data_IF_179076015194
#
_entry.id   IF_179076015194
#
_cell.length_a   1.000
_cell.length_b   1.000
_cell.length_c   1.000
_cell.angle_alpha   90.00
_cell.angle_beta   90.00
_cell.angle_gamma   90.00
#
_symmetry.space_group_name_H-M   'P 1'
#
loop_
_entity.id
_entity.type
_entity.pdbx_description
1 polymer ?
#
# COMPACT_ATOMS: atom_id res chain seq x y z
N UNK A 1 14.13 -57.15 6.40
CA UNK A 1 14.05 -55.68 7.01
C UNK A 1 13.98 -55.01 6.18
N UNK A 2 13.18 -53.61 5.85
CA UNK A 2 13.47 -52.41 4.73
C UNK A 2 12.44 -51.94 5.38
N UNK A 3 12.32 -51.01 6.09
CA UNK A 3 11.00 -49.77 6.35
C UNK A 3 11.62 -49.01 5.43
N UNK A 4 11.14 -48.34 4.61
CA UNK A 4 11.23 -47.51 3.36
C UNK A 4 10.32 -46.32 3.98
N UNK A 5 10.88 -45.30 4.77
CA UNK A 5 10.47 -43.92 5.57
C UNK A 5 9.79 -43.33 4.04
N UNK A 6 8.67 -42.89 4.08
CA UNK A 6 8.36 -42.12 3.11
C UNK A 6 8.13 -40.21 4.01
N UNK A 7 9.49 -39.62 3.67
CA UNK A 7 8.88 -38.23 4.23
C UNK A 7 8.12 -37.37 3.48
N UNK A 8 7.16 -36.99 3.99
CA UNK A 8 6.15 -36.09 3.41
C UNK A 8 7.18 -34.96 3.23
N UNK A 9 7.28 -34.26 2.59
CA UNK A 9 7.60 -32.61 2.39
C UNK A 9 5.68 -32.11 2.81
N UNK A 10 6.03 -31.49 3.83
CA UNK A 10 5.24 -30.34 3.88
C UNK A 10 5.42 -29.29 3.03
N UNK A 11 4.61 -28.66 1.91
CA UNK A 11 4.64 -27.22 1.52
C UNK A 11 3.74 -26.55 2.14
N UNK A 12 4.66 -25.87 3.15
CA UNK A 12 4.51 -24.55 3.94
C UNK A 12 4.30 -23.36 3.14
N UNK A 13 2.78 -23.22 2.17
CA UNK A 13 2.18 -22.31 2.27
C UNK A 13 2.72 -21.21 2.63
N UNK A 14 3.43 -19.97 2.34
CA UNK A 14 4.08 -18.97 3.29
C UNK A 14 2.84 -18.19 2.84
N UNK A 15 2.21 -17.97 3.80
CA UNK A 15 0.95 -16.33 3.11
C UNK A 15 2.04 -15.24 2.56
N UNK A 16 1.11 -15.18 1.65
CA UNK A 16 1.57 -13.71 0.73
C UNK A 16 1.30 -12.66 1.76
N UNK A 17 2.40 -12.45 2.82
CA UNK A 17 2.37 -11.13 3.21
C UNK A 17 1.76 -9.80 2.48
N UNK A 18 0.86 -9.52 2.88
CA UNK A 18 0.09 -8.37 2.58
C UNK A 18 0.61 -7.12 3.70
N UNK A 19 0.35 -5.98 3.10
CA UNK A 19 1.42 -4.94 3.74
C UNK A 19 0.13 -3.92 4.11
N UNK A 20 -0.06 -2.96 4.97
CA UNK A 20 -1.04 -2.47 5.07
C UNK A 20 -0.62 -1.24 4.77
N UNK A 21 -1.67 -0.38 3.97
CA UNK A 21 -1.19 0.58 2.92
C UNK A 21 -2.47 1.49 3.14
N UNK A 22 -2.69 2.89 2.82
CA UNK A 22 -3.41 3.84 2.25
C UNK A 22 -3.27 3.38 0.84
N UNK A 23 -4.81 3.56 0.21
CA UNK A 23 -4.60 3.86 -1.18
C UNK A 23 -5.61 4.78 -1.58
N UNK A 24 -5.07 5.43 -2.92
CA UNK A 24 -6.40 6.50 -3.61
C UNK A 24 -7.35 5.99 -3.84
N UNK A 25 -8.84 6.07 -3.55
CA UNK A 25 -9.75 5.53 -4.22
C UNK A 25 -9.75 5.54 -5.58
N UNK A 26 -10.73 4.57 -6.49
CA UNK A 26 -10.78 4.59 -7.70
C UNK A 26 -12.14 4.18 -7.73
N UNK A 27 -13.15 4.75 -8.35
CA UNK A 27 -14.44 4.66 -8.75
C UNK A 27 -15.23 4.39 -7.55
N UNK A 28 -16.30 3.26 -7.74
CA UNK A 28 -17.25 2.54 -6.47
C UNK A 28 -16.16 1.78 -5.94
N UNK A 29 -15.80 1.59 -4.75
CA UNK A 29 -15.78 0.68 -3.74
C UNK A 29 -16.08 0.26 -2.91
N UNK A 30 -16.07 -0.88 -2.21
CA UNK A 30 -16.22 -1.25 -0.71
C UNK A 30 -15.41 -2.57 -0.05
N UNK A 31 -15.40 -2.57 0.97
CA UNK A 31 -14.78 -3.37 1.88
C UNK A 31 -15.16 -4.87 1.47
N UNK A 32 -13.40 -5.49 1.44
CA UNK A 32 -13.45 -6.96 0.57
C UNK A 32 -12.92 -7.05 -0.67
N UNK A 33 -13.42 -5.80 -1.25
CA UNK A 33 -13.37 -5.71 -2.97
C UNK A 33 -11.79 -6.05 -3.07
N UNK A 34 -11.28 -6.69 -4.23
CA UNK A 34 -9.95 -6.59 -4.63
C UNK A 34 -10.01 -5.53 -5.89
N UNK A 35 -8.71 -4.94 -6.03
CA UNK A 35 -8.74 -3.92 -6.80
C UNK A 35 -6.90 -3.88 -7.14
N UNK A 36 -6.75 -3.51 -8.38
CA UNK A 36 -5.44 -3.19 -8.98
C UNK A 36 -4.64 -2.08 -8.60
N UNK A 37 -3.52 -1.80 -8.70
CA UNK A 37 -2.74 -0.74 -8.13
C UNK A 37 -2.24 0.02 -8.59
N UNK A 38 -2.80 0.08 -10.22
CA UNK A 38 -2.64 0.66 -11.26
C UNK A 38 -3.51 2.26 -11.43
N UNK A 39 -2.95 3.24 -11.53
CA UNK A 39 -2.83 4.62 -11.09
C UNK A 39 -3.87 4.52 -9.97
N UNK A 40 -3.14 4.13 -8.86
CA UNK A 40 -2.83 3.90 -7.28
C UNK A 40 -2.01 4.81 -6.69
N UNK A 41 -2.09 5.87 -5.87
CA UNK A 41 -0.89 6.25 -4.82
C UNK A 41 -1.34 5.59 -3.70
N UNK A 42 0.21 4.65 -3.66
CA UNK A 42 0.05 3.58 -2.04
C UNK A 42 0.97 4.33 -1.12
N UNK A 43 0.38 4.31 0.22
CA UNK A 43 0.94 4.89 1.02
C UNK A 43 1.28 4.27 2.53
N UNK A 44 2.19 3.06 2.08
CA UNK A 44 2.42 1.89 3.07
C UNK A 44 2.50 2.35 4.51
N UNK A 45 1.72 1.92 5.36
CA UNK A 45 1.90 2.28 6.46
C UNK A 45 3.23 1.90 7.42
N UNK A 46 3.70 0.59 7.49
CA UNK A 46 5.00 0.09 8.35
C UNK A 46 5.99 0.00 7.36
N UNK A 47 6.09 -0.02 5.88
CA UNK A 47 7.35 0.04 5.27
C UNK A 47 7.89 1.74 5.20
N UNK A 48 9.29 1.28 6.04
CA UNK A 48 10.56 2.42 5.90
C UNK A 48 11.01 3.33 4.40
N UNK A 49 10.99 4.46 4.90
CA UNK A 49 11.49 5.16 3.54
C UNK A 49 12.69 5.55 3.47
N UNK A 50 12.98 5.13 2.11
CA UNK A 50 14.65 4.85 1.89
C UNK A 50 15.19 5.87 0.60
N UNK A 51 14.59 6.97 1.01
CA UNK A 51 15.14 8.29 0.61
C UNK A 51 16.01 8.89 1.57
N UNK A 52 17.12 9.52 1.20
CA UNK A 52 18.05 10.14 1.63
C UNK A 52 17.50 11.35 1.99
N UNK A 53 16.56 11.71 2.87
CA UNK A 53 15.85 12.26 3.78
C UNK A 53 16.68 12.77 5.11
N UNK A 54 16.46 14.07 5.61
CA UNK A 54 16.79 14.30 7.13
C UNK A 54 15.79 13.65 8.10
N UNK A 55 14.88 13.87 7.86
CA UNK A 55 13.46 13.21 8.04
C UNK A 55 13.10 11.71 7.90
N UNK A 56 13.73 11.08 6.98
CA UNK A 56 12.89 9.74 6.21
C UNK A 56 12.87 8.67 7.53
N UNK A 57 13.39 8.68 8.67
CA UNK A 57 12.91 8.03 9.83
C UNK A 57 11.92 7.81 10.16
N UNK A 58 10.98 9.22 10.14
CA UNK A 58 9.34 9.35 10.66
C UNK A 58 8.61 9.57 9.56
N UNK A 59 9.04 9.03 8.07
CA UNK A 59 8.38 8.67 7.13
C UNK A 59 8.07 7.16 6.65
N UNK A 60 7.50 7.16 5.81
CA UNK A 60 7.24 5.64 5.25
C UNK A 60 7.20 5.65 3.80
N UNK A 61 6.99 4.55 3.11
CA UNK A 61 7.35 4.14 1.91
C UNK A 61 6.02 4.80 0.84
N UNK A 62 6.44 5.86 0.14
CA UNK A 62 5.00 5.47 -1.00
C UNK A 62 5.47 4.89 -2.43
N UNK A 63 4.42 4.80 -3.11
CA UNK A 63 4.48 4.13 -4.51
C UNK A 63 3.45 4.46 -5.72
N UNK A 64 3.48 5.17 -6.57
CA UNK A 64 2.86 5.11 -7.56
C UNK A 64 3.06 4.53 -8.75
N UNK A 65 1.98 3.77 -9.56
CA UNK A 65 2.09 3.05 -10.77
C UNK A 65 1.36 3.72 -11.78
N UNK A 66 2.32 4.33 -13.01
CA UNK A 66 1.47 5.07 -13.84
C UNK A 66 1.38 3.40 -15.22
N UNK A 67 0.25 2.87 -15.01
CA UNK A 67 0.41 1.14 -16.03
C UNK A 67 0.76 0.43 -15.20
N UNK A 68 1.38 -0.23 -15.83
CA UNK A 68 1.41 -2.39 -15.68
C UNK A 68 2.77 -2.45 -15.42
N UNK A 69 4.04 -1.21 -16.17
CA UNK A 69 5.35 -1.82 -16.10
C UNK A 69 5.87 -1.88 -14.31
N UNK A 70 5.01 -1.79 -13.41
CA UNK A 70 5.65 -1.45 -12.11
C UNK A 70 5.16 0.12 -11.18
N UNK A 71 5.67 0.32 -10.19
CA UNK A 71 5.39 1.35 -9.51
C UNK A 71 6.82 2.55 -10.66
N UNK A 72 6.15 3.37 -11.38
CA UNK A 72 7.04 4.84 -11.80
C UNK A 72 7.42 5.45 -11.17
N UNK A 73 7.01 6.11 -9.57
CA UNK A 73 7.03 7.02 -9.04
C UNK A 73 7.41 6.26 -7.40
N UNK A 74 8.32 6.32 -6.54
CA UNK A 74 8.69 5.87 -5.58
C UNK A 74 9.48 6.93 -4.43
N UNK A 75 8.55 7.30 -3.12
CA UNK A 75 9.13 8.27 -2.80
C UNK A 75 8.79 8.26 -1.11
N UNK A 76 8.73 8.74 -0.29
CA UNK A 76 8.31 9.22 1.23
C UNK A 76 6.80 9.56 1.37
N UNK A 77 6.63 9.28 2.28
CA UNK A 77 5.25 10.12 3.12
C UNK A 77 5.30 9.97 3.90
N UNK A 78 4.46 11.19 4.70
CA UNK A 78 4.25 11.11 6.50
C UNK A 78 2.63 12.20 6.58
N UNK A 79 2.92 12.20 7.66
CA UNK A 79 1.44 12.97 8.05
C UNK A 79 2.03 14.31 8.86
N UNK A 80 1.17 15.20 8.42
CA UNK A 80 1.11 16.93 8.55
C UNK A 80 0.65 16.78 9.82
N UNK A 81 0.58 18.32 10.92
CA UNK A 81 -0.38 18.39 11.98
C UNK A 81 -1.63 18.58 11.74
N UNK A 82 -1.92 18.84 10.87
CA UNK A 82 -3.65 18.66 10.52
C UNK A 82 -3.71 17.22 9.69
N UNK A 83 -3.38 16.65 9.95
CA UNK A 83 -3.81 15.24 9.61
C UNK A 83 -3.74 15.32 8.09
N UNK A 84 -3.47 15.81 7.41
CA UNK A 84 -3.18 15.43 6.43
C UNK A 84 -1.63 15.15 5.68
N UNK A 85 -1.68 14.12 4.27
CA UNK A 85 -0.55 12.95 4.36
C UNK A 85 -0.21 14.27 3.07
N UNK A 86 1.08 14.05 3.65
CA UNK A 86 2.03 14.81 2.57
C UNK A 86 3.53 14.21 2.08
N UNK A 87 3.71 14.32 0.73
CA UNK A 87 4.72 13.52 -0.02
C UNK A 87 5.78 14.23 -0.72
N UNK A 88 6.98 13.38 -0.70
CA UNK A 88 8.16 13.51 -1.29
C UNK A 88 8.34 12.61 -2.18
N UNK A 89 8.70 12.90 -3.58
CA UNK A 89 8.96 12.28 -4.58
C UNK A 89 10.00 12.56 -5.51
N UNK A 90 11.09 11.86 -5.89
CA UNK A 90 12.14 12.96 -6.36
C UNK A 90 11.49 13.30 -7.88
N UNK A 91 12.19 14.28 -8.16
CA UNK A 91 11.50 15.05 -9.48
C UNK A 91 9.95 15.25 -9.74
N UNK A 92 9.60 15.01 -8.64
CA UNK A 92 8.24 15.79 -8.73
C UNK A 92 7.64 16.26 -7.69
N UNK A 93 6.60 17.44 -7.73
CA UNK A 93 5.80 18.22 -6.52
C UNK A 93 5.46 17.53 -5.25
N UNK A 94 5.80 18.25 -4.62
CA UNK A 94 5.79 17.79 -3.15
C UNK A 94 3.50 17.52 -3.36
N UNK A 95 2.73 16.64 -3.35
CA UNK A 95 1.45 16.35 -3.07
C UNK A 95 0.98 16.21 -1.20
N UNK A 96 -0.49 17.73 -1.33
CA UNK A 96 -1.15 16.72 0.24
C UNK A 96 -2.50 16.26 -0.15
N UNK A 97 -3.02 15.33 0.77
CA UNK A 97 -4.64 15.58 1.25
C UNK A 97 -4.89 15.28 2.08
N UNK A 98 -6.26 15.27 2.62
CA UNK A 98 -6.84 14.86 3.61
C UNK A 98 -6.61 13.03 3.60
N UNK A 99 -6.44 12.89 4.75
CA UNK A 99 -6.26 10.99 5.25
C UNK A 99 -7.21 10.60 5.14
N UNK A 100 -8.48 11.51 5.43
CA UNK A 100 -9.94 10.80 5.38
C UNK A 100 -10.59 10.52 4.10
N UNK A 101 -9.81 10.94 3.41
CA UNK A 101 -9.96 10.89 1.57
C UNK A 101 -9.54 9.52 1.12
N UNK A 102 -8.72 8.62 2.00
CA UNK A 102 -8.05 7.04 1.63
C UNK A 102 -8.30 6.18 2.01
N UNK A 103 -8.63 5.00 1.30
CA UNK A 103 -9.12 3.65 1.81
C UNK A 103 -7.55 2.79 2.54
N UNK A 104 -8.17 2.14 3.38
CA UNK A 104 -7.00 1.52 4.08
C UNK A 104 -7.26 0.34 3.01
N UNK A 105 -6.11 -0.40 2.76
CA UNK A 105 -6.01 -1.94 2.18
C UNK A 105 -4.87 -2.53 2.19
N UNK A 106 -5.60 -3.95 2.28
CA UNK A 106 -3.93 -4.75 2.44
C UNK A 106 -3.51 -4.63 0.66
N UNK A 107 -2.28 -4.61 1.05
CA UNK A 107 -1.76 -4.65 -0.43
C UNK A 107 -0.53 -6.11 -1.04
N UNK A 108 -0.39 -6.31 -1.89
CA UNK A 108 0.39 -7.68 -1.99
C UNK A 108 0.85 -7.49 -3.31
N UNK A 109 2.70 -8.03 -3.01
CA UNK A 109 3.70 -8.02 -4.08
C UNK A 109 3.18 -8.12 -5.48
N UNK A 110 2.20 -8.70 -5.75
CA UNK A 110 1.37 -9.15 -6.76
C UNK A 110 0.95 -7.87 -7.72
N UNK A 111 1.01 -6.79 -6.94
CA UNK A 111 0.15 -5.53 -7.40
C UNK A 111 -1.32 -5.40 -7.58
N UNK A 112 -1.83 -6.18 -6.84
CA UNK A 112 -3.80 -6.69 -5.90
C UNK A 112 -3.77 -5.90 -4.72
N UNK A 113 -4.89 -5.53 -4.13
CA UNK A 113 -4.86 -4.74 -2.75
C UNK A 113 -6.10 -5.27 -2.72
N UNK A 114 -6.71 -5.45 -0.88
CA UNK A 114 -7.85 -5.59 -0.66
C UNK A 114 -8.17 -4.39 0.26
N UNK A 115 -9.24 -3.97 -0.46
CA UNK A 115 -9.83 -2.55 0.35
C UNK A 115 -10.67 -3.70 2.03
N UNK A 116 -10.01 -2.70 3.07
CA UNK A 116 -10.33 -3.55 4.20
C UNK A 116 -11.31 -2.43 5.51
N UNK A 117 -11.12 -0.86 4.34
CA UNK A 117 -11.50 -0.25 5.37
C UNK A 117 -12.08 1.58 4.39
N UNK A 118 -13.35 1.50 3.90
CA UNK A 118 -13.47 3.02 3.10
C UNK A 118 -13.22 4.19 3.90
N UNK A 119 -12.87 5.16 2.87
CA UNK A 119 -12.56 6.60 3.25
C UNK A 119 -13.65 7.19 4.29
N UNK A 120 -13.52 8.13 4.97
CA UNK A 120 -14.75 8.47 5.77
C UNK A 120 -15.91 9.57 4.32
N UNK A 121 -15.16 10.11 3.54
CA UNK A 121 -15.69 10.85 2.33
C UNK A 121 -16.47 9.43 1.58
N UNK A 122 -16.57 8.64 1.20
CA UNK A 122 -16.85 7.49 0.47
C UNK A 122 -18.12 6.77 1.72
N UNK A 123 -17.58 6.87 2.80
CA UNK A 123 -19.28 6.48 3.91
C UNK A 123 -20.25 7.41 4.07
N UNK A 124 -19.84 9.12 3.63
CA UNK A 124 -21.02 9.52 3.57
C UNK A 124 -21.55 10.05 2.38
N UNK A 125 -21.18 9.35 1.54
CA UNK A 125 -22.01 9.00 0.20
C UNK A 125 -23.19 7.71 -0.02
N UNK A 126 -23.25 6.73 1.10
CA UNK A 126 -23.72 5.84 1.11
C UNK A 126 -25.18 5.92 1.92
#
# INVERSE_FOLDING_TARGET
>A
MRKLAFAVAALVALPVLAEEALITPSGESAVGQQTRLESKGIFYLKRKCDLPLVNAKDMRRFMFYRGKDGPNEVGCWGMTIENMLFTVVPHAESFTAPLEALHKADVREDGSATITALSANARKKR
#
